data_IF_036885355212
#
_entry.id   IF_036885355212
#
_cell.length_a   1.000
_cell.length_b   1.000
_cell.length_c   1.000
_cell.angle_alpha   90.00
_cell.angle_beta   90.00
_cell.angle_gamma   90.00
#
_symmetry.space_group_name_H-M   'P 1'
#
loop_
_entity.id
_entity.type
_entity.pdbx_description
1 polymer ?
#
# COMPACT_ATOMS: atom_id res chain seq x y z
N UNK A 1 -24.43 33.68 -4.13
CA UNK A 1 -23.25 33.99 -3.69
C UNK A 1 -22.45 33.08 -3.67
N UNK A 2 -20.70 33.77 -4.05
CA UNK A 2 -19.44 33.43 -4.14
C UNK A 2 -18.98 33.66 -2.95
N UNK A 3 -18.29 32.86 -1.92
CA UNK A 3 -18.25 33.35 -1.02
C UNK A 3 -15.92 33.15 -0.73
N UNK A 4 -15.86 31.73 -1.55
CA UNK A 4 -14.54 31.47 -2.22
C UNK A 4 -13.46 32.26 -2.71
N UNK A 5 -12.65 33.08 -2.48
CA UNK A 5 -11.75 33.60 -3.42
C UNK A 5 -10.23 32.88 -4.16
N UNK A 6 -10.08 33.09 -5.29
CA UNK A 6 -9.01 32.80 -6.15
C UNK A 6 -7.82 31.42 -5.34
N UNK A 7 -7.25 32.39 -4.89
CA UNK A 7 -6.11 31.50 -4.02
C UNK A 7 -6.54 30.42 -2.63
N UNK A 8 -7.74 30.46 -2.34
CA UNK A 8 -8.55 29.31 -1.53
C UNK A 8 -8.93 28.31 -2.41
N UNK A 9 -9.11 28.57 -3.31
CA UNK A 9 -9.57 27.32 -3.86
C UNK A 9 -8.49 26.39 -4.83
N UNK A 10 -7.51 27.28 -5.20
CA UNK A 10 -6.03 27.03 -5.46
C UNK A 10 -5.50 26.13 -4.74
N UNK A 11 -5.48 26.54 -3.98
CA UNK A 11 -4.95 25.09 -2.01
C UNK A 11 -5.88 23.98 -1.84
N UNK A 12 -7.06 24.17 -2.07
CA UNK A 12 -8.15 22.86 -1.95
C UNK A 12 -7.94 21.99 -3.08
N UNK A 13 -7.50 22.57 -4.12
CA UNK A 13 -7.03 21.99 -5.01
C UNK A 13 -5.98 20.76 -5.39
N UNK A 14 -4.92 21.58 -4.49
CA UNK A 14 -3.24 21.10 -4.33
C UNK A 14 -3.99 19.87 -2.83
N UNK A 15 -4.43 20.23 -2.23
CA UNK A 15 -4.56 19.64 -0.89
C UNK A 15 -5.67 18.29 -1.34
N UNK A 16 -6.44 18.26 -2.23
CA UNK A 16 -7.01 16.76 -3.04
C UNK A 16 -6.12 16.04 -3.82
N UNK A 17 -5.00 16.98 -4.75
CA UNK A 17 -4.60 15.86 -5.42
C UNK A 17 -2.90 15.39 -4.52
N UNK A 18 -2.83 15.90 -3.31
CA UNK A 18 -1.95 15.34 -2.15
C UNK A 18 -3.20 14.22 -1.70
N UNK A 19 -4.62 14.35 -1.13
CA UNK A 19 -4.97 13.63 -0.43
C UNK A 19 -5.28 12.39 -1.55
N UNK A 20 -5.48 12.43 -2.74
CA UNK A 20 -5.55 11.52 -4.16
C UNK A 20 -4.30 10.14 -3.78
N UNK A 21 -3.16 11.20 -4.08
CA UNK A 21 -1.88 10.52 -3.85
C UNK A 21 -1.74 9.25 -2.89
N UNK A 22 -1.90 10.28 -1.90
CA UNK A 22 -1.63 9.34 -0.20
C UNK A 22 -2.92 8.64 -0.66
N UNK A 23 -4.18 8.67 -0.72
CA UNK A 23 -4.60 7.11 -0.86
C UNK A 23 -4.69 6.40 -1.55
N UNK A 24 -4.04 6.19 -2.83
CA UNK A 24 -4.23 5.48 -3.94
C UNK A 24 -2.69 4.90 -3.52
N UNK A 25 -2.01 5.59 -3.50
CA UNK A 25 0.07 4.70 -2.86
C UNK A 25 -0.25 4.15 -1.31
N UNK A 26 -0.57 4.81 -0.37
CA UNK A 26 0.04 4.47 0.82
C UNK A 26 -1.22 4.09 1.55
N UNK A 27 -2.67 4.13 1.70
CA UNK A 27 -3.29 3.76 2.41
C UNK A 27 -3.69 2.27 2.16
N UNK A 28 -4.73 2.06 3.33
CA UNK A 28 -5.16 0.94 2.93
C UNK A 28 -6.76 0.81 2.68
N UNK A 29 -7.39 -0.24 2.32
CA UNK A 29 -8.87 0.50 1.57
C UNK A 29 -10.01 0.83 2.31
N UNK A 30 -10.12 0.48 3.78
CA UNK A 30 -10.92 1.02 4.67
C UNK A 30 -10.75 2.85 4.47
N UNK A 31 -9.36 3.48 4.65
CA UNK A 31 -9.02 4.96 4.39
C UNK A 31 -9.27 5.19 3.25
N UNK A 32 -8.52 4.56 2.39
CA UNK A 32 -8.78 4.78 0.66
C UNK A 32 -10.15 5.55 0.36
N UNK A 33 -11.32 5.28 0.75
CA UNK A 33 -12.38 5.87 0.66
C UNK A 33 -12.73 7.01 1.43
N UNK A 34 -12.61 7.21 2.83
CA UNK A 34 -12.94 8.48 3.58
C UNK A 34 -11.88 9.38 2.36
N UNK A 35 -10.69 9.29 2.00
CA UNK A 35 -9.57 9.84 1.72
C UNK A 35 -10.00 10.61 0.16
N UNK A 36 -10.61 9.84 -0.52
CA UNK A 36 -11.02 9.58 -1.84
C UNK A 36 -12.30 10.84 -1.54
N UNK A 37 -13.33 10.52 -0.58
CA UNK A 37 -14.51 11.45 -0.15
C UNK A 37 -14.15 12.93 0.03
N UNK A 38 -13.32 13.19 0.84
CA UNK A 38 -12.71 14.33 1.42
C UNK A 38 -11.95 14.89 -0.06
N UNK A 39 -11.36 14.47 -0.96
CA UNK A 39 -10.83 15.04 -2.02
C UNK A 39 -11.85 15.44 -2.75
N UNK A 40 -13.04 14.87 -2.80
CA UNK A 40 -14.07 14.68 -3.73
C UNK A 40 -14.47 16.66 -3.55
N UNK A 41 -14.92 15.96 -2.04
CA UNK A 41 -15.53 17.39 -1.08
C UNK A 41 -14.91 18.59 -1.84
N UNK A 42 -13.44 18.70 -1.38
CA UNK A 42 -12.34 19.64 -1.49
C UNK A 42 -12.58 20.19 -3.50
N UNK A 43 -12.74 19.58 -3.94
CA UNK A 43 -12.18 19.49 -5.20
C UNK A 43 -13.87 20.52 -5.83
N UNK A 44 -15.41 19.70 -5.08
CA UNK A 44 -16.72 20.06 -5.16
C UNK A 44 -16.48 21.97 -4.60
N UNK A 45 -16.28 22.21 -3.72
CA UNK A 45 -16.00 23.49 -2.98
C UNK A 45 -15.27 24.20 -4.11
N UNK A 46 -14.21 23.64 -4.24
CA UNK A 46 -12.68 24.68 -5.39
C UNK A 46 -14.24 25.29 -6.38
N UNK A 47 -14.55 24.36 -7.16
CA UNK A 47 -15.33 24.13 -8.26
C UNK A 47 -16.53 25.64 -8.23
N UNK A 48 -17.44 24.81 -7.14
CA UNK A 48 -18.85 25.82 -7.30
C UNK A 48 -18.30 26.86 -6.34
N UNK A 49 -17.34 27.44 -5.96
CA UNK A 49 -16.76 28.67 -5.03
C UNK A 49 -17.43 29.17 -3.79
N UNK A 50 -18.40 28.48 -3.62
CA UNK A 50 -19.35 27.78 -1.88
C UNK A 50 -18.64 26.76 -0.96
N UNK A 51 -18.25 27.57 0.16
CA UNK A 51 -17.79 26.61 1.01
C UNK A 51 -19.04 27.12 2.30
N UNK A 52 -20.14 25.41 2.06
CA UNK A 52 -21.18 25.84 3.22
C UNK A 52 -20.69 26.24 4.88
N UNK A 53 -19.64 25.82 5.10
CA UNK A 53 -19.02 26.60 6.45
C UNK A 53 -18.82 27.87 6.37
N UNK A 54 -17.82 28.55 5.74
CA UNK A 54 -17.89 29.88 5.32
C UNK A 54 -19.31 30.89 4.97
N UNK A 55 -20.42 29.73 4.82
CA UNK A 55 -21.49 31.01 4.66
C UNK A 55 -22.46 30.64 6.31
N UNK A 56 -22.01 29.51 6.89
CA UNK A 56 -22.74 29.32 8.19
C UNK A 56 -21.71 30.30 9.43
N UNK A 57 -20.40 30.73 8.99
CA UNK A 57 -19.83 31.77 9.89
C UNK A 57 -19.80 33.11 9.15
N UNK A 58 -20.78 33.14 8.34
CA UNK A 58 -20.38 34.82 7.90
C UNK A 58 -19.44 34.89 7.18
N UNK A 59 -18.14 34.73 6.95
CA UNK A 59 -17.09 34.51 6.60
C UNK A 59 -16.52 34.52 5.06
N UNK A 60 -16.41 36.20 4.07
CA UNK A 60 -16.03 35.95 3.04
C UNK A 60 -14.49 36.03 2.68
N UNK A 61 -14.11 35.17 1.58
CA UNK A 61 -12.67 35.51 1.30
C UNK A 61 -12.66 36.19 -0.37
N UNK A 62 -13.42 36.50 -0.82
CA UNK A 62 -13.63 37.05 -2.05
C UNK A 62 -13.47 38.16 -2.07
N UNK A 63 -13.29 39.37 -0.91
CA UNK A 63 -12.82 40.45 -0.72
C UNK A 63 -10.97 40.88 -0.66
N UNK A 64 -10.49 39.66 0.11
CA UNK A 64 -9.23 39.70 0.06
C UNK A 64 -8.39 39.81 -0.77
N UNK A 65 -8.81 38.80 -2.15
CA UNK A 65 -8.06 39.14 -3.45
C UNK A 65 -8.69 38.62 -4.59
N UNK A 66 -9.31 40.56 -4.85
CA UNK A 66 -9.71 40.24 -6.63
C UNK A 66 -8.85 40.61 -7.53
N UNK A 67 -7.69 39.28 -7.81
CA UNK A 67 -6.83 39.54 -8.95
C UNK A 67 -6.74 37.92 -9.40
N UNK A 68 -7.89 37.84 -10.45
CA UNK A 68 -7.39 36.88 -11.62
C UNK A 68 -6.50 36.66 -12.29
N UNK A 69 -5.31 36.66 -11.18
CA UNK A 69 -4.14 36.87 -11.89
C UNK A 69 -3.68 35.43 -12.65
N UNK A 70 -4.06 35.03 -14.19
CA UNK A 70 -3.47 34.25 -15.05
C UNK A 70 -2.24 33.51 -14.88
N UNK A 71 -0.99 34.08 -14.28
CA UNK A 71 -0.02 33.78 -13.74
C UNK A 71 -0.44 32.56 -12.62
N UNK A 72 -1.12 32.83 -11.35
CA UNK A 72 -1.14 32.39 -10.39
C UNK A 72 -2.47 31.09 -10.60
N UNK A 73 -3.33 31.17 -11.65
CA UNK A 73 -3.62 29.94 -12.26
C UNK A 73 -2.75 28.63 -12.60
N UNK A 74 -2.11 29.63 -13.98
CA UNK A 74 -0.94 28.70 -14.72
C UNK A 74 0.35 28.05 -13.52
N UNK A 75 0.57 28.77 -12.55
CA UNK A 75 1.46 28.12 -11.57
C UNK A 75 0.54 27.12 -10.95
N UNK A 76 -0.19 27.47 -10.06
CA UNK A 76 -1.24 25.70 -9.84
C UNK A 76 -1.03 24.50 -10.24
N UNK A 77 -1.59 25.38 -11.86
CA UNK A 77 -1.81 23.82 -12.89
C UNK A 77 -0.67 23.52 -13.06
N UNK A 78 0.70 23.84 -13.03
CA UNK A 78 2.24 23.81 -13.20
C UNK A 78 2.37 22.59 -11.77
N UNK A 79 2.37 23.16 -10.94
CA UNK A 79 2.36 22.48 -9.98
C UNK A 79 1.44 21.39 -9.21
N UNK A 80 0.14 21.01 -9.68
CA UNK A 80 -0.53 20.06 -9.59
C UNK A 80 0.31 19.14 -10.81
N UNK A 81 0.33 19.03 -11.46
CA UNK A 81 1.10 18.26 -13.40
C UNK A 81 2.53 17.57 -12.21
N UNK A 82 3.18 18.69 -11.72
CA UNK A 82 4.55 18.43 -11.46
C UNK A 82 4.19 17.46 -9.81
N UNK A 83 3.04 17.57 -8.90
CA UNK A 83 2.77 17.05 -7.83
C UNK A 83 2.44 15.53 -7.97
N UNK A 84 0.99 15.08 -8.92
CA UNK A 84 0.75 14.33 -9.17
C UNK A 84 1.66 13.62 -10.01
N UNK A 85 2.62 14.06 -10.84
CA UNK A 85 3.25 12.92 -11.88
C UNK A 85 4.75 12.62 -11.20
N UNK A 86 5.04 13.80 -10.15
CA UNK A 86 6.52 13.21 -9.73
C UNK A 86 6.29 12.21 -8.19
N UNK A 87 5.00 12.67 -7.62
CA UNK A 87 4.52 12.53 -6.39
C UNK A 87 4.24 10.48 -7.08
N UNK A 88 3.76 10.25 -7.84
CA UNK A 88 3.05 9.23 -8.42
C UNK A 88 4.23 8.30 -8.74
N UNK A 89 5.30 9.00 -9.96
CA UNK A 89 6.42 8.08 -9.90
C UNK A 89 7.43 7.74 -8.67
N UNK A 90 7.69 8.33 -7.84
CA UNK A 90 8.41 8.51 -6.39
C UNK A 90 7.62 7.15 -5.79
N UNK A 91 5.81 7.24 -5.56
CA UNK A 91 5.37 6.27 -4.95
C UNK A 91 5.38 5.18 -5.36
N UNK A 92 5.34 5.03 -6.82
CA UNK A 92 5.61 3.42 -7.10
C UNK A 92 6.67 2.65 -6.77
N UNK A 93 7.67 3.47 -6.93
CA UNK A 93 9.38 3.12 -6.57
C UNK A 93 9.20 2.75 -5.12
N UNK A 94 9.06 3.32 -4.41
CA UNK A 94 8.70 3.17 -2.85
C UNK A 94 7.90 2.46 -2.30
N UNK A 95 6.82 2.35 -2.40
CA UNK A 95 5.88 1.10 -1.70
C UNK A 95 6.11 -0.19 -2.69
N UNK A 96 6.56 -0.51 -3.89
CA UNK A 96 7.68 -1.59 -4.51
C UNK A 96 8.59 -1.74 -3.90
N UNK A 97 9.49 -0.82 -3.26
CA UNK A 97 11.10 -1.10 -2.62
C UNK A 97 10.39 -1.66 -1.16
N UNK A 98 9.28 -1.12 -0.72
CA UNK A 98 9.02 -1.36 0.76
C UNK A 98 8.08 -2.83 0.75
N UNK A 99 7.45 -3.20 -0.35
CA UNK A 99 7.11 -4.43 -0.74
C UNK A 99 8.48 -5.60 -0.93
N UNK A 100 9.33 -5.16 -1.64
CA UNK A 100 10.41 -6.06 -1.54
C UNK A 100 11.12 -6.54 -0.58
N UNK A 101 11.30 -5.63 0.92
CA UNK A 101 12.13 -5.51 1.77
C UNK A 101 11.37 -6.69 2.56
N UNK A 102 9.82 -6.54 2.46
CA UNK A 102 8.45 -6.82 3.29
C UNK A 102 8.92 -8.34 2.88
N UNK A 103 8.61 -8.79 1.66
CA UNK A 103 9.07 -10.11 1.32
C UNK A 103 10.59 -11.02 1.65
N UNK A 104 11.35 -10.13 1.34
CA UNK A 104 12.66 -10.37 2.04
C UNK A 104 12.54 -10.80 3.52
N UNK A 105 11.91 -9.94 4.10
CA UNK A 105 11.76 -10.68 5.52
C UNK A 105 11.21 -11.87 6.13
N UNK A 106 10.42 -12.03 4.93
CA UNK A 106 9.89 -13.36 5.11
C UNK A 106 10.62 -14.59 4.50
N UNK A 107 11.80 -14.13 3.26
CA UNK A 107 11.71 -15.25 2.40
C UNK A 107 13.51 -15.71 3.45
N UNK A 108 13.88 -14.91 4.36
CA UNK A 108 15.12 -15.67 5.19
C UNK A 108 14.71 -16.73 6.78
N UNK A 109 13.24 -16.55 7.11
CA UNK A 109 13.30 -17.38 7.84
C UNK A 109 12.85 -18.70 7.25
N UNK A 110 12.10 -18.84 5.71
CA UNK A 110 11.36 -19.39 4.85
C UNK A 110 12.83 -20.18 4.76
N UNK A 111 13.89 -20.40 4.62
CA UNK A 111 15.10 -20.70 3.41
C UNK A 111 15.63 -21.84 5.14
N UNK A 112 15.85 -20.74 6.02
CA UNK A 112 16.06 -21.21 7.27
C UNK A 112 15.17 -22.77 7.56
N UNK A 113 14.19 -22.68 7.66
CA UNK A 113 13.51 -23.51 7.76
C UNK A 113 13.22 -24.67 6.87
N UNK A 114 13.49 -24.31 5.43
CA UNK A 114 13.87 -25.09 4.37
C UNK A 114 15.51 -26.41 5.12
N UNK A 115 15.80 -25.43 4.89
CA UNK A 115 17.89 -26.00 5.61
C UNK A 115 17.04 -26.43 6.25
N UNK A 116 16.66 -26.50 8.28
CA UNK A 116 16.53 -27.16 8.84
C UNK A 116 16.05 -28.34 8.33
N UNK A 117 14.95 -28.45 7.78
CA UNK A 117 13.93 -29.77 7.66
C UNK A 117 14.86 -30.65 6.72
N UNK A 118 15.91 -30.36 5.86
CA UNK A 118 16.45 -31.43 5.04
C UNK A 118 17.25 -31.43 5.50
N UNK A 119 17.92 -31.07 6.70
CA UNK A 119 18.86 -31.54 7.62
C UNK A 119 18.91 -32.34 8.75
N UNK A 120 17.40 -32.53 9.03
CA UNK A 120 16.75 -33.21 9.73
C UNK A 120 16.96 -32.59 11.17
N UNK A 121 17.52 -31.06 11.71
CA UNK A 121 17.28 -30.48 12.64
C UNK A 121 15.86 -30.06 13.52
N UNK A 122 15.03 -31.01 13.87
CA UNK A 122 14.11 -31.11 14.37
C UNK A 122 13.91 -29.53 15.25
N UNK A 123 14.82 -29.57 16.49
CA UNK A 123 14.72 -28.27 16.89
C UNK A 123 14.68 -26.88 16.68
N UNK A 124 15.86 -26.90 15.87
CA UNK A 124 15.92 -25.90 14.73
C UNK A 124 14.73 -25.64 13.89
N UNK A 125 14.13 -26.76 13.45
CA UNK A 125 12.88 -26.70 12.60
C UNK A 125 11.54 -25.96 13.08
N UNK A 126 11.21 -26.24 14.80
CA UNK A 126 10.56 -26.01 15.18
C UNK A 126 10.86 -24.04 15.18
N UNK A 127 11.76 -24.53 15.94
CA UNK A 127 12.61 -22.55 15.95
C UNK A 127 12.45 -21.65 14.44
N UNK A 128 12.91 -22.25 13.63
CA UNK A 128 12.69 -21.80 12.66
C UNK A 128 11.13 -21.46 12.07
N UNK A 129 10.03 -22.46 11.98
CA UNK A 129 9.20 -22.17 12.18
C UNK A 129 8.28 -21.37 12.74
N UNK A 130 8.64 -21.29 13.80
CA UNK A 130 7.87 -19.95 14.73
C UNK A 130 7.95 -18.85 14.36
N UNK A 131 9.27 -18.53 13.84
CA UNK A 131 10.16 -16.85 13.25
C UNK A 131 8.97 -16.98 11.97
N UNK A 132 9.22 -18.06 11.09
CA UNK A 132 8.53 -17.89 9.60
C UNK A 132 6.93 -17.68 9.67
N UNK A 133 6.40 -18.14 10.84
CA UNK A 133 4.72 -18.24 11.04
C UNK A 133 4.46 -16.81 11.87
N UNK A 134 5.38 -16.46 12.50
CA UNK A 134 5.19 -14.90 12.76
C UNK A 134 5.34 -14.13 12.23
N UNK A 135 6.52 -13.81 11.09
CA UNK A 135 6.76 -13.11 9.96
C UNK A 135 5.82 -13.30 9.02
N UNK A 136 5.44 -14.08 8.64
CA UNK A 136 4.47 -14.31 7.68
C UNK A 136 2.81 -13.84 8.18
N UNK A 137 2.65 -13.96 9.23
CA UNK A 137 1.80 -13.36 9.76
C UNK A 137 1.63 -12.47 10.04
N UNK A 138 2.57 -11.47 10.14
CA UNK A 138 2.89 -9.79 10.09
C UNK A 138 2.61 -9.53 8.87
N UNK A 139 2.92 -10.30 7.82
CA UNK A 139 3.32 -9.78 6.17
C UNK A 139 1.81 -9.64 5.63
N UNK A 140 0.90 -10.82 5.95
CA UNK A 140 -0.35 -11.15 5.54
C UNK A 140 -1.37 -10.02 6.24
N UNK A 141 -1.26 -9.78 7.45
CA UNK A 141 -1.99 -8.48 8.05
C UNK A 141 -2.02 -7.86 7.45
N UNK A 142 -0.57 -7.05 7.32
CA UNK A 142 -0.25 -5.49 6.67
C UNK A 142 -0.93 -5.48 5.01
N UNK A 143 -0.53 -6.68 4.31
CA UNK A 143 -1.03 -7.02 3.33
C UNK A 143 -2.67 -7.10 3.10
N UNK A 144 -3.30 -7.66 4.35
CA UNK A 144 -4.58 -7.81 4.44
C UNK A 144 -5.55 -6.77 3.75
N UNK A 145 -5.05 -5.46 4.07
CA UNK A 145 -6.10 -4.46 3.92
C UNK A 145 -5.17 -3.27 3.02
N UNK A 146 -4.02 -3.47 2.71
CA UNK A 146 -3.48 -2.35 1.47
C UNK A 146 -2.72 -3.15 0.44
N UNK A 147 -3.05 -2.60 -0.85
CA UNK A 147 -2.61 -3.43 -1.83
C UNK A 147 -1.43 -1.92 -2.56
N UNK A 148 0.22 -2.66 -2.54
CA UNK A 148 0.80 -1.67 -2.72
C UNK A 148 0.60 -1.80 -4.46
N UNK A 149 1.35 -0.32 -5.37
CA UNK A 149 0.81 -0.43 -6.59
C UNK A 149 1.72 -1.35 -7.54
N UNK A 150 2.86 -1.80 -6.84
CA UNK A 150 3.25 -3.27 -7.59
C UNK A 150 2.41 -4.41 -8.32
N UNK A 151 1.33 -4.17 -7.13
CA UNK A 151 0.88 -5.24 -7.18
C UNK A 151 -0.91 -5.42 -7.13
N UNK A 152 -1.08 -4.17 -6.93
CA UNK A 152 -2.43 -3.42 -6.75
C UNK A 152 -3.52 -4.37 -8.24
N UNK A 153 -2.69 -4.89 -9.34
CA UNK A 153 -3.33 -5.22 -10.46
C UNK A 153 -3.39 -6.56 -10.63
N UNK A 154 -2.78 -7.48 -9.67
CA UNK A 154 -2.29 -8.61 -9.65
C UNK A 154 -3.72 -9.50 -9.33
N UNK A 155 -4.23 -10.11 -9.35
CA UNK A 155 -5.64 -10.72 -8.82
C UNK A 155 -5.42 -12.19 -8.53
N UNK A 156 -3.85 -12.82 -8.61
CA UNK A 156 -3.24 -13.55 -8.17
C UNK A 156 -2.50 -13.28 -6.85
N UNK A 157 -1.90 -12.04 -6.36
CA UNK A 157 -1.11 -11.93 -5.73
C UNK A 157 -1.91 -12.59 -4.04
N UNK A 158 -2.85 -12.10 -3.78
CA UNK A 158 -3.95 -12.30 -2.48
C UNK A 158 -3.95 -13.67 -2.23
N UNK A 159 -4.27 -14.60 -3.74
CA UNK A 159 -4.42 -15.72 -3.52
C UNK A 159 -3.22 -16.73 -3.46
N UNK A 160 -2.33 -16.50 -4.15
CA UNK A 160 -0.59 -17.18 -4.01
C UNK A 160 -0.22 -16.63 -2.43
N UNK A 161 -0.52 -15.84 -1.65
CA UNK A 161 0.12 -15.62 -0.48
C UNK A 161 -1.05 -16.57 0.37
N UNK A 162 -2.39 -16.47 0.25
CA UNK A 162 -3.06 -17.12 1.11
C UNK A 162 -2.05 -19.00 1.19
N UNK A 163 -2.12 -19.42 -0.28
CA UNK A 163 -1.62 -20.62 -0.94
C UNK A 163 -0.79 -20.45 -0.26
N UNK A 164 0.58 -19.38 0.18
CA UNK A 164 1.66 -19.51 1.12
C UNK A 164 1.42 -20.21 2.80
N UNK A 165 0.92 -19.10 2.87
CA UNK A 165 0.24 -19.54 3.98
C UNK A 165 -0.05 -20.59 4.65
N UNK A 166 -1.43 -21.34 3.95
CA UNK A 166 -2.14 -22.80 4.39
C UNK A 166 -0.55 -23.14 4.22
N UNK A 167 0.18 -23.55 3.31
CA UNK A 167 1.36 -24.44 3.51
C UNK A 167 2.19 -24.53 4.67
N UNK A 168 2.43 -23.24 4.81
CA UNK A 168 3.22 -23.26 5.63
C UNK A 168 2.63 -23.33 7.40
N UNK A 169 1.22 -23.19 7.57
CA UNK A 169 0.44 -23.56 8.20
C UNK A 169 0.07 -25.23 8.56
N UNK A 170 -0.05 -25.72 7.30
CA UNK A 170 -0.22 -27.14 7.28
C UNK A 170 1.49 -27.82 7.71
N UNK A 171 2.32 -27.45 7.21
CA UNK A 171 3.60 -28.31 7.60
C UNK A 171 3.72 -27.70 8.98
N UNK A 172 3.34 -27.53 9.77
CA UNK A 172 3.74 -27.03 11.41
C UNK A 172 3.00 -28.98 11.81
N UNK A 173 2.29 -29.40 11.83
CA UNK A 173 1.86 -30.85 12.38
C UNK A 173 3.68 -31.93 11.92
N UNK A 174 3.33 -32.13 10.76
CA UNK A 174 4.87 -32.27 10.16
C UNK A 174 6.27 -32.00 10.85
N UNK A 175 6.41 -30.89 11.00
CA UNK A 175 7.57 -30.51 12.09
C UNK A 175 7.43 -30.55 13.46
N UNK A 176 6.35 -30.93 13.86
CA UNK A 176 6.78 -30.75 15.52
C UNK A 176 5.95 -32.48 15.53
N UNK A 177 5.89 -32.94 14.51
CA UNK A 177 5.72 -34.79 14.94
C UNK A 177 7.13 -35.23 14.24
N UNK A 178 7.88 -34.42 13.82
CA UNK A 178 9.27 -34.86 13.43
C UNK A 178 9.04 -35.69 12.14
N UNK A 179 8.29 -35.78 10.52
CA UNK A 179 7.96 -35.87 9.64
C UNK A 179 8.98 -34.81 8.71
N UNK A 180 9.84 -34.15 8.92
CA UNK A 180 10.70 -33.38 8.66
C UNK A 180 10.95 -33.62 7.29
N UNK A 181 11.01 -34.92 6.28
CA UNK A 181 11.22 -34.93 4.85
C UNK A 181 9.46 -34.69 4.37
N UNK A 182 8.71 -34.52 4.65
CA UNK A 182 7.33 -34.33 4.39
C UNK A 182 7.13 -32.76 4.69
N UNK A 183 7.25 -32.54 6.16
CA UNK A 183 7.46 -30.60 6.08
C UNK A 183 8.25 -29.81 4.76
N UNK A 184 9.76 -30.45 4.21
CA UNK A 184 10.54 -30.25 3.40
C UNK A 184 9.36 -30.29 2.14
N UNK A 185 9.45 -31.62 2.06
CA UNK A 185 8.71 -31.57 0.16
C UNK A 185 6.89 -30.52 0.56
N UNK A 186 6.84 -29.96 1.40
CA UNK A 186 5.90 -29.14 1.64
C UNK A 186 5.84 -27.74 1.09
N UNK A 187 7.04 -27.26 2.37
CA UNK A 187 7.22 -26.14 2.32
C UNK A 187 7.87 -25.25 1.12
N UNK A 188 8.75 -26.98 0.31
CA UNK A 188 9.53 -26.62 -1.13
C UNK A 188 8.19 -26.12 -1.98
N UNK A 189 7.31 -26.58 -1.80
CA UNK A 189 5.76 -26.32 -3.20
C UNK A 189 5.47 -24.30 -2.93
N UNK A 190 5.69 -24.10 -1.42
CA UNK A 190 5.56 -22.76 -1.28
C UNK A 190 6.58 -21.69 -1.15
N UNK A 191 7.79 -22.22 -1.40
CA UNK A 191 8.98 -21.28 -1.92
C UNK A 191 9.19 -21.32 -3.77
N UNK A 192 8.49 -22.15 -4.06
CA UNK A 192 8.13 -22.01 -5.40
C UNK A 192 6.70 -21.29 -5.78
N UNK A 193 5.94 -20.86 -5.18
CA UNK A 193 4.67 -19.91 -5.24
C UNK A 193 5.57 -18.45 -4.60
N UNK A 194 5.95 -18.43 -3.62
CA UNK A 194 6.91 -17.04 -3.75
C UNK A 194 7.81 -16.46 -4.63
N UNK A 195 8.51 -17.55 -5.22
CA UNK A 195 9.23 -16.90 -6.55
C UNK A 195 8.41 -16.76 -7.61
N UNK A 196 7.41 -17.30 -7.88
CA UNK A 196 6.54 -17.16 -8.82
C UNK A 196 5.78 -15.60 -8.90
N UNK A 197 5.17 -15.18 -7.49
CA UNK A 197 5.10 -14.13 -7.28
C UNK A 197 5.63 -13.29 -7.83
N UNK A 198 7.47 -13.19 -7.07
CA UNK A 198 8.24 -12.37 -7.07
C UNK A 198 8.82 -11.88 -8.65
N UNK A 199 8.77 -13.07 -9.41
CA UNK A 199 8.91 -12.58 -10.84
C UNK A 199 8.05 -12.13 -11.49
N UNK A 200 6.60 -12.75 -11.12
CA UNK A 200 5.24 -11.94 -12.12
C UNK A 200 5.16 -10.63 -11.62
N UNK A 201 5.54 -10.22 -10.37
CA UNK A 201 5.38 -8.78 -10.07
C UNK A 201 6.58 -8.03 -10.39
N UNK A 202 8.13 -8.37 -10.67
CA UNK A 202 9.08 -7.86 -10.98
C UNK A 202 9.53 -7.10 -9.68
N UNK A 203 9.53 -8.13 -8.73
CA UNK A 203 10.32 -8.23 -7.78
C UNK A 203 11.09 -8.92 -7.31
N UNK A 204 11.94 -9.20 -8.40
CA UNK A 204 13.41 -9.76 -8.25
C UNK A 204 14.40 -8.22 -7.96
#
# INVERSE_FOLDING_TARGET
MKNLGTSDRLVRVILADLCILIAFFWMGRAWQMVLYLLAFVMVFQAATGVCGFYNLMGRNTCERIKRKDKKMVVVTAVLMVLVAGAGSYASVIMTKNILKEDLASIEEPYNLTLLSTEQDLRNESISRYELLNTSLGAFNKKYSDYDPFAVKFDEKFQGDMTNVSMIVKASRQDIFTGLLSDAHARLAVGKSLLQNIKKRDGLE
#
